data_IF_094751720623
#
_entry.id   IF_094751720623
#
_cell.length_a   1.000
_cell.length_b   1.000
_cell.length_c   1.000
_cell.angle_alpha   90.00
_cell.angle_beta   90.00
_cell.angle_gamma   90.00
#
_symmetry.space_group_name_H-M   'P 1'
#
loop_
_entity.id
_entity.type
_entity.pdbx_description
1 polymer ?
#
# COMPACT_ATOMS: atom_id res chain seq x y z
N UNK A 1 -2.95 -3.18 -24.43
CA UNK A 1 -1.77 -2.85 -25.28
C UNK A 1 -1.10 -2.54 -23.20
N UNK A 2 -0.58 -2.58 -23.31
CA UNK A 2 0.04 -2.19 -21.70
C UNK A 2 1.21 -0.46 -21.68
N UNK A 3 0.32 0.42 -21.66
CA UNK A 3 1.26 1.78 -21.57
C UNK A 3 2.39 1.19 -20.37
N UNK A 4 3.34 1.93 -21.30
CA UNK A 4 5.09 1.16 -19.87
C UNK A 4 4.94 2.59 -19.09
N UNK A 5 4.12 2.83 -18.04
CA UNK A 5 4.53 4.12 -17.37
C UNK A 5 6.02 4.11 -16.98
N UNK A 6 6.37 5.31 -17.55
CA UNK A 6 7.64 5.55 -17.77
C UNK A 6 7.77 6.59 -16.45
N UNK A 7 8.73 6.25 -14.93
CA UNK A 7 8.72 7.03 -13.88
C UNK A 7 10.41 8.15 -13.76
N UNK A 8 10.57 9.16 -13.90
CA UNK A 8 11.48 10.28 -13.99
C UNK A 8 11.91 10.56 -13.01
N UNK A 9 13.17 10.64 -12.40
CA UNK A 9 13.62 11.13 -10.84
C UNK A 9 13.55 12.76 -11.23
N UNK A 10 12.64 13.43 -10.10
CA UNK A 10 12.54 14.80 -9.64
C UNK A 10 11.31 15.56 -10.64
N UNK A 11 10.91 14.06 -11.45
CA UNK A 11 9.26 14.84 -12.08
C UNK A 11 7.97 14.20 -11.61
N UNK A 12 7.23 15.01 -11.48
CA UNK A 12 5.89 14.28 -10.78
C UNK A 12 5.29 13.20 -11.74
N UNK A 13 4.74 12.69 -10.20
CA UNK A 13 4.35 11.21 -10.81
C UNK A 13 3.39 11.50 -11.89
N UNK A 14 2.73 10.40 -12.66
CA UNK A 14 2.00 10.78 -14.08
C UNK A 14 0.31 10.87 -13.90
N UNK A 15 -0.13 10.76 -12.41
CA UNK A 15 -1.40 10.70 -11.58
C UNK A 15 -1.02 11.61 -10.79
N UNK A 16 -2.48 12.78 -10.12
CA UNK A 16 -1.68 13.55 -9.18
C UNK A 16 -1.92 12.66 -8.21
N UNK A 17 -1.46 13.36 -6.77
CA UNK A 17 -1.24 13.48 -5.36
C UNK A 17 -2.87 13.48 -4.84
N UNK A 18 -3.34 12.86 -4.08
CA UNK A 18 -4.63 13.27 -3.45
C UNK A 18 -4.76 14.33 -3.15
N UNK A 19 -5.89 15.00 -2.97
CA UNK A 19 -5.59 16.76 -2.08
C UNK A 19 -5.91 17.04 -1.22
N UNK A 20 -5.99 15.53 -0.12
CA UNK A 20 -6.05 15.79 0.97
C UNK A 20 -5.00 14.94 1.87
N UNK A 21 -4.22 14.42 0.88
CA UNK A 21 -2.37 13.54 2.05
C UNK A 21 -1.80 14.68 2.93
N UNK A 22 -1.84 14.00 4.08
CA UNK A 22 -0.81 14.20 5.28
C UNK A 22 0.32 13.75 4.39
N UNK A 23 1.12 14.74 4.87
CA UNK A 23 2.72 13.92 5.23
C UNK A 23 3.24 12.96 5.40
N UNK A 24 4.06 12.17 4.71
CA UNK A 24 4.64 10.70 5.74
C UNK A 24 3.45 9.87 5.69
N UNK A 25 2.51 10.02 4.99
CA UNK A 25 1.39 9.16 4.51
C UNK A 25 0.91 8.19 3.60
N UNK A 26 1.46 6.57 3.57
CA UNK A 26 1.12 5.84 2.57
C UNK A 26 -0.16 6.06 2.03
N UNK A 27 -0.25 5.52 1.04
CA UNK A 27 -1.64 5.77 -0.47
C UNK A 27 -1.40 4.22 -0.78
N UNK A 28 -2.35 3.71 -0.79
CA UNK A 28 -2.07 2.27 -1.56
C UNK A 28 -2.78 2.94 -3.08
N UNK A 29 -2.52 2.51 -4.35
CA UNK A 29 -3.06 2.39 -5.83
C UNK A 29 -3.42 1.45 -6.22
N UNK A 30 -4.85 0.62 -6.26
CA UNK A 30 -4.89 -0.08 -7.33
C UNK A 30 -4.92 -0.41 -8.55
N UNK A 31 -4.33 -0.91 -9.39
CA UNK A 31 -4.12 -1.02 -10.98
C UNK A 31 -4.48 -2.47 -11.57
N UNK A 32 -5.43 -2.70 -12.51
CA UNK A 32 -5.04 -3.59 -13.25
C UNK A 32 -4.33 -4.96 -12.87
N UNK A 33 -2.47 -4.76 -12.70
CA UNK A 33 -1.88 -5.74 -12.41
C UNK A 33 -1.96 -5.96 -10.98
N UNK A 34 -1.39 -5.21 -10.26
CA UNK A 34 -1.92 -5.73 -8.87
C UNK A 34 -1.81 -3.81 -8.03
N UNK A 35 -1.09 -3.52 -6.68
CA UNK A 35 -1.00 -2.81 -6.28
C UNK A 35 0.30 -2.03 -6.04
N UNK A 36 0.00 -0.88 -6.03
CA UNK A 36 1.74 0.01 -5.39
C UNK A 36 1.24 0.61 -4.46
N UNK A 37 2.24 1.31 -3.82
CA UNK A 37 1.96 2.26 -1.98
C UNK A 37 3.23 2.77 -2.54
N UNK A 38 2.45 4.14 -2.04
CA UNK A 38 3.12 5.75 -2.39
C UNK A 38 2.77 6.19 -0.97
N UNK A 39 4.49 6.29 -0.67
CA UNK A 39 4.62 7.39 0.36
C UNK A 39 5.41 8.84 -0.53
N UNK A 40 4.39 9.53 0.54
CA UNK A 40 4.36 11.27 -0.06
C UNK A 40 4.72 11.77 1.01
N UNK A 41 6.38 11.66 0.61
CA UNK A 41 7.16 11.79 2.09
C UNK A 41 7.62 13.58 2.13
N UNK A 42 7.33 13.98 3.34
CA UNK A 42 8.27 15.52 4.01
C UNK A 42 9.49 15.73 2.97
N UNK A 43 10.20 14.52 3.50
CA UNK A 43 11.47 14.87 3.64
C UNK A 43 12.51 13.75 2.30
N UNK A 44 11.56 14.13 1.39
CA UNK A 44 12.07 13.13 -0.10
C UNK A 44 13.82 12.24 -0.11
N UNK A 45 14.22 13.64 -0.55
CA UNK A 45 15.50 13.34 -0.73
C UNK A 45 16.63 12.78 0.64
N UNK A 46 16.10 12.42 1.27
CA UNK A 46 16.83 11.72 2.61
C UNK A 46 16.23 10.44 3.12
N UNK A 47 14.68 10.42 2.53
CA UNK A 47 14.18 9.05 2.79
C UNK A 47 14.72 8.49 1.36
N UNK A 48 14.88 9.20 0.50
CA UNK A 48 15.66 8.36 -1.11
C UNK A 48 16.48 7.35 -0.53
N UNK A 49 17.67 7.60 0.07
CA UNK A 49 18.96 7.55 0.54
C UNK A 49 18.85 6.28 1.67
N UNK A 50 17.98 6.03 2.45
CA UNK A 50 17.20 4.98 3.08
C UNK A 50 16.84 3.61 2.05
N UNK A 51 15.93 4.52 0.94
CA UNK A 51 15.37 3.13 0.18
C UNK A 51 16.46 2.74 -0.87
N UNK A 52 17.30 3.31 -0.99
CA UNK A 52 18.57 2.96 -1.58
C UNK A 52 19.60 2.15 -0.66
N UNK A 53 19.93 2.03 0.21
CA UNK A 53 20.68 1.38 1.19
C UNK A 53 19.81 -0.02 2.19
N UNK A 54 18.76 -0.20 1.77
CA UNK A 54 17.43 -1.00 2.67
C UNK A 54 16.35 -1.28 1.77
N UNK A 55 16.40 -3.01 1.81
CA UNK A 55 15.48 -3.30 1.09
C UNK A 55 13.88 -3.68 1.93
N UNK A 56 13.17 -3.12 2.30
CA UNK A 56 11.93 -3.31 2.61
C UNK A 56 11.72 -4.50 2.82
N UNK A 57 11.00 -4.59 4.19
CA UNK A 57 10.27 -5.75 4.02
C UNK A 57 8.48 -5.91 4.20
N UNK A 58 8.01 -6.68 3.50
CA UNK A 58 6.66 -6.39 3.24
C UNK A 58 5.48 -7.61 4.11
N UNK A 59 4.87 -7.16 5.36
CA UNK A 59 3.79 -8.04 5.82
C UNK A 59 2.19 -8.07 5.20
N UNK A 60 1.74 -8.67 5.49
CA UNK A 60 0.15 -8.68 5.62
C UNK A 60 -0.36 -8.60 7.21
N UNK A 61 -1.18 -7.90 7.60
CA UNK A 61 -1.86 -8.31 9.03
C UNK A 61 -3.53 -7.86 8.14
N UNK A 62 -4.47 -8.52 8.84
CA UNK A 62 -5.72 -8.73 8.57
C UNK A 62 -6.15 -9.00 9.68
N UNK A 63 -7.66 -8.30 10.08
CA UNK A 63 -8.73 -8.44 11.61
C UNK A 63 -10.25 -7.56 10.36
N UNK A 64 -10.78 -9.09 10.65
CA UNK A 64 -12.62 -8.78 10.70
C UNK A 64 -12.70 -8.26 9.16
N UNK A 65 -11.81 -8.98 8.06
CA UNK A 65 -11.55 -8.72 6.78
C UNK A 65 -11.02 -7.58 6.78
N UNK A 66 -10.02 -6.62 7.19
CA UNK A 66 -10.08 -5.49 6.87
C UNK A 66 -8.05 -5.89 6.45
N UNK A 67 -7.78 -5.77 5.57
CA UNK A 67 -6.20 -5.76 5.10
C UNK A 67 -5.62 -4.85 5.31
N UNK A 68 -4.22 -4.82 5.92
CA UNK A 68 -3.45 -4.06 6.23
C UNK A 68 -2.06 -4.37 5.57
N UNK A 69 -1.40 -3.41 4.72
CA UNK A 69 -0.45 -4.07 4.07
C UNK A 69 0.96 -3.19 5.10
N UNK A 70 1.67 -3.69 5.46
CA UNK A 70 2.97 -3.37 6.06
C UNK A 70 4.30 -2.87 5.65
N UNK A 71 4.91 -1.91 5.70
CA UNK A 71 6.55 -1.98 5.44
C UNK A 71 6.82 -1.57 6.33
N UNK A 72 8.30 -2.40 6.36
CA UNK A 72 9.01 -2.02 7.34
C UNK A 72 10.38 -1.84 6.72
N UNK A 73 10.99 -0.99 7.16
CA UNK A 73 12.71 -0.87 7.24
C UNK A 73 13.49 -0.88 8.53
N UNK A 74 14.03 -2.32 8.76
CA UNK A 74 15.20 -2.99 9.46
C UNK A 74 15.95 -1.83 10.32
N UNK A 75 16.63 -1.47 9.07
CA UNK A 75 17.89 -0.47 9.58
C UNK A 75 17.44 0.90 10.25
N UNK A 76 16.50 1.55 9.75
CA UNK A 76 15.88 2.38 9.98
C UNK A 76 14.92 2.36 11.05
N UNK A 77 14.29 1.34 11.22
CA UNK A 77 13.43 0.65 12.29
C UNK A 77 12.43 1.84 12.19
N UNK A 78 11.78 1.97 11.05
CA UNK A 78 10.55 2.29 10.25
C UNK A 78 9.54 1.32 10.22
N UNK A 79 8.48 1.70 10.85
CA UNK A 79 7.73 0.72 9.74
C UNK A 79 5.87 1.43 10.18
N UNK A 80 5.32 1.18 9.20
CA UNK A 80 3.80 1.79 9.02
C UNK A 80 3.36 0.98 7.69
N UNK A 81 1.40 0.88 8.45
CA UNK A 81 0.61 0.27 7.61
C UNK A 81 -0.21 0.99 6.87
N UNK A 82 -0.68 0.22 5.75
CA UNK A 82 -1.49 0.96 4.68
C UNK A 82 -3.09 -0.03 4.66
N UNK A 83 -3.94 0.45 5.40
CA UNK A 83 -5.28 -0.37 5.43
C UNK A 83 -5.47 0.01 4.07
N UNK A 84 -6.32 -1.48 3.83
CA UNK A 84 -6.77 -1.39 2.59
C UNK A 84 -8.03 -1.21 2.07
N UNK A 85 -9.04 -0.70 1.69
CA UNK A 85 -10.29 -0.67 1.30
C UNK A 85 -10.76 -0.93 0.04
N UNK A 86 -11.19 -2.06 -0.43
CA UNK A 86 -11.04 -3.04 -1.80
C UNK A 86 -12.61 -2.51 -1.96
N UNK A 87 -13.56 -1.43 -1.32
CA UNK A 87 -14.84 -0.88 -1.92
C UNK A 87 -14.36 0.58 -2.53
N UNK A 88 -13.37 0.90 -2.26
CA UNK A 88 -13.00 2.28 -2.91
C UNK A 88 -12.70 2.14 -4.02
N UNK A 89 -11.76 1.05 -4.90
CA UNK A 89 -11.84 0.39 -6.32
C UNK A 89 -12.82 0.48 -6.93
N UNK A 90 -12.82 0.65 -8.30
CA UNK A 90 -13.50 0.79 -9.20
C UNK A 90 -13.82 -0.47 -9.40
N UNK A 91 -14.81 -1.46 -10.01
CA UNK A 91 -15.39 -2.48 -10.10
C UNK A 91 -14.43 -3.33 -10.79
N UNK A 92 -14.63 -2.77 -12.25
CA UNK A 92 -13.45 -3.27 -13.81
C UNK A 92 -12.23 -3.64 -12.86
N UNK A 93 -11.49 -2.37 -12.23
CA UNK A 93 -9.78 -2.47 -12.18
C UNK A 93 -10.10 -4.05 -11.41
N UNK A 94 -10.66 -3.74 -9.72
CA UNK A 94 -10.75 -4.61 -8.71
C UNK A 94 -11.29 -5.66 -9.69
N UNK A 95 -12.03 -6.32 -10.49
CA UNK A 95 -11.94 -7.67 -10.71
C UNK A 95 -11.08 -8.02 -11.98
N UNK A 96 -10.27 -7.51 -12.27
CA UNK A 96 -8.91 -7.56 -13.19
C UNK A 96 -8.00 -7.78 -12.04
N UNK A 97 -8.18 -7.19 -11.29
CA UNK A 97 -6.61 -7.33 -10.34
C UNK A 97 -6.85 -9.17 -9.47
N UNK A 98 -8.03 -9.23 -9.29
CA UNK A 98 -8.62 -10.42 -8.69
C UNK A 98 -8.23 -11.64 -9.41
N UNK A 99 -8.43 -11.65 -10.98
CA UNK A 99 -8.23 -12.85 -11.56
C UNK A 99 -6.30 -12.47 -12.17
N UNK A 100 -6.02 -11.54 -11.39
CA UNK A 100 -4.46 -11.16 -12.48
C UNK A 100 -3.67 -12.11 -12.48
N UNK A 101 -3.59 -12.89 -11.53
CA UNK A 101 -2.55 -13.76 -10.80
C UNK A 101 -0.96 -13.36 -10.24
N UNK A 102 -1.00 -12.07 -10.37
CA UNK A 102 0.09 -10.96 -9.83
C UNK A 102 0.71 -11.04 -8.37
N UNK A 103 1.85 -10.53 -7.90
CA UNK A 103 2.49 -10.64 -6.85
C UNK A 103 3.76 -9.50 -7.05
N UNK A 104 3.23 -8.72 -7.78
CA UNK A 104 4.05 -7.39 -7.56
C UNK A 104 3.86 -6.67 -7.03
N UNK A 105 4.57 -6.00 -5.92
CA UNK A 105 3.78 -4.30 -5.35
C UNK A 105 4.94 -3.89 -5.54
N UNK A 106 5.08 -2.79 -5.71
CA UNK A 106 5.81 -1.59 -5.64
C UNK A 106 5.74 -0.55 -4.12
N UNK A 107 6.81 -0.40 -4.20
CA UNK A 107 6.73 0.37 -3.53
C UNK A 107 7.02 1.77 -4.11
N UNK A 108 6.55 3.12 -4.17
CA UNK A 108 7.11 4.70 -4.91
C UNK A 108 7.20 5.58 -3.81
N UNK A 109 8.36 6.39 -4.03
CA UNK A 109 8.73 7.31 -2.72
C UNK A 109 8.15 8.28 -3.80
N UNK A 110 7.57 9.33 -3.30
CA UNK A 110 7.16 10.80 -3.98
C UNK A 110 7.50 12.10 -3.03
N UNK A 111 7.63 13.30 -3.41
CA UNK A 111 7.75 13.98 -2.64
C UNK A 111 5.95 14.40 -2.04
N UNK A 112 5.95 14.95 -0.50
CA UNK A 112 4.93 15.87 -0.62
C UNK A 112 4.63 17.04 -1.24
N UNK A 113 3.29 17.65 -1.17
CA UNK A 113 2.88 19.22 -2.03
C UNK A 113 3.65 19.20 -3.61
N UNK A 114 4.64 18.44 -4.15
CA UNK A 114 4.99 18.83 -5.83
C UNK A 114 4.27 17.33 -6.23
N UNK A 115 4.37 16.72 -5.91
CA UNK A 115 4.04 15.15 -6.43
C UNK A 115 5.49 14.58 -7.05
N UNK A 116 6.86 15.07 -6.58
CA UNK A 116 7.82 14.63 -7.79
C UNK A 116 8.51 13.03 -7.24
N UNK A 117 8.76 12.38 -8.10
CA UNK A 117 9.10 11.11 -8.14
C UNK A 117 10.96 10.59 -7.52
N UNK A 118 10.56 10.08 -6.91
CA UNK A 118 11.75 9.95 -5.54
C UNK A 118 13.02 8.54 -5.98
N UNK A 119 11.82 7.28 -6.23
CA UNK A 119 12.74 6.27 -6.20
C UNK A 119 11.27 5.25 -6.15
N UNK A 120 11.67 3.99 -6.29
CA UNK A 120 10.79 3.01 -6.30
C UNK A 120 11.50 1.63 -5.88
N UNK A 121 11.48 0.48 -5.07
CA UNK A 121 11.46 -0.44 -4.77
C UNK A 121 10.22 -1.62 -5.30
N UNK A 122 10.46 -2.36 -5.64
CA UNK A 122 10.18 -3.78 -6.52
C UNK A 122 10.17 -4.90 -5.55
N UNK A 123 8.71 -5.22 -5.01
CA UNK A 123 8.41 -6.84 -3.81
C UNK A 123 7.82 -7.38 -4.36
N UNK A 124 8.43 -8.94 -4.79
CA UNK A 124 7.41 -10.32 -4.64
C UNK A 124 6.43 -10.48 -3.53
N UNK A 125 5.86 -10.75 -3.11
CA UNK A 125 4.98 -10.91 -2.22
C UNK A 125 4.19 -12.43 -2.02
N UNK A 126 4.54 -13.16 -0.81
CA UNK A 126 3.97 -14.30 -0.81
C UNK A 126 2.46 -14.61 -0.51
N UNK A 127 2.35 -13.46 0.01
CA UNK A 127 0.50 -13.29 0.52
C UNK A 127 -0.49 -12.87 -0.46
N UNK A 128 0.23 -12.78 -2.04
CA UNK A 128 -0.84 -12.00 -2.58
C UNK A 128 -2.51 -12.76 -2.94
N UNK A 129 -1.84 -13.93 -2.65
CA UNK A 129 -3.84 -14.67 -2.59
C UNK A 129 -4.42 -14.73 -1.49
N UNK A 130 -3.82 -14.51 0.04
CA UNK A 130 -4.45 -14.65 1.09
C UNK A 130 -4.99 -12.63 1.21
N UNK A 131 -4.13 -11.86 0.70
CA UNK A 131 -4.64 -10.52 0.23
C UNK A 131 -5.67 -10.30 -0.37
N UNK A 132 -6.30 -11.08 -1.64
CA UNK A 132 -7.69 -11.51 -2.55
C UNK A 132 -8.38 -12.22 -1.85
N UNK A 133 -8.38 -12.59 -1.28
CA UNK A 133 -9.23 -13.73 -0.35
C UNK A 133 -10.04 -12.85 1.25
N UNK A 134 -8.83 -11.71 1.79
CA UNK A 134 -9.57 -10.80 2.98
C UNK A 134 -10.22 -9.84 1.74
N UNK A 135 -9.89 -9.13 0.89
CA UNK A 135 -10.25 -8.38 0.16
C UNK A 135 -12.18 -9.20 -0.21
N UNK A 136 -12.26 -10.12 -0.68
CA UNK A 136 -13.19 -10.94 -1.20
C UNK A 136 -14.45 -11.16 0.16
N UNK A 137 -13.58 -11.32 1.15
CA UNK A 137 -13.68 -11.50 2.60
C UNK A 137 -15.08 -9.92 2.64
N UNK A 138 -14.01 -9.01 2.80
CA UNK A 138 -14.30 -7.90 2.73
C UNK A 138 -16.07 -7.60 2.37
N UNK A 139 -16.01 -7.75 1.12
CA UNK A 139 -17.20 -7.28 -0.20
C UNK A 139 -18.25 -8.42 0.38
N UNK A 140 -17.88 -9.12 0.95
CA UNK A 140 -19.15 -10.06 1.27
C UNK A 140 -19.85 -9.64 2.72
N UNK A 141 -18.52 -9.18 3.39
CA UNK A 141 -19.07 -8.51 4.46
C UNK A 141 -19.58 -7.31 5.05
N UNK A 142 -19.43 -6.35 4.23
CA UNK A 142 -19.68 -4.89 4.58
C UNK A 142 -20.37 -4.69 2.62
N UNK A 143 -21.00 -3.75 3.05
CA UNK A 143 -21.80 -3.14 1.67
C UNK A 143 -21.72 -1.64 1.30
N UNK A 144 -20.63 -0.97 2.09
CA UNK A 144 -20.34 0.55 1.27
C UNK A 144 -18.80 0.72 2.03
N UNK A 145 -18.03 1.82 1.13
CA UNK A 145 -16.75 2.38 1.74
C UNK A 145 -16.55 2.96 2.80
N UNK A 146 -18.07 3.40 3.38
CA UNK A 146 -18.08 4.04 4.71
C UNK A 146 -17.86 3.00 6.07
N UNK A 147 -18.35 1.91 6.13
CA UNK A 147 -18.58 0.77 6.74
C UNK A 147 -17.06 0.28 6.89
N UNK A 148 -16.46 0.22 6.07
CA UNK A 148 -15.04 -0.48 5.99
C UNK A 148 -14.23 0.95 6.54
N UNK A 149 -13.95 1.84 5.87
CA UNK A 149 -13.71 3.23 6.86
C UNK A 149 -13.67 3.09 8.45
N UNK A 150 -15.20 3.08 8.68
CA UNK A 150 -15.10 3.45 10.29
C UNK A 150 -15.17 1.87 10.98
N UNK A 151 -14.38 0.77 10.42
CA UNK A 151 -14.21 -0.19 10.94
C UNK A 151 -12.40 0.29 10.94
N UNK A 152 -11.84 1.03 9.91
CA UNK A 152 -10.50 0.63 10.13
C UNK A 152 -10.17 1.79 11.15
N UNK A 153 -10.81 2.74 11.21
CA UNK A 153 -10.71 4.21 12.55
C UNK A 153 -11.10 3.73 14.02
N UNK A 154 -11.32 2.41 13.88
CA UNK A 154 -12.14 1.92 15.30
C UNK A 154 -10.73 0.61 15.52
N UNK A 155 -10.15 -0.02 14.45
CA UNK A 155 -9.27 -0.77 14.35
C UNK A 155 -7.85 -0.39 15.08
N UNK A 156 -7.33 0.79 14.61
CA UNK A 156 -6.12 1.86 14.32
C UNK A 156 -5.99 2.40 15.75
N UNK A 157 -7.27 1.87 16.72
CA UNK A 157 -7.08 3.08 18.00
C UNK A 157 -7.54 1.65 19.06
N UNK A 158 -6.60 0.12 18.49
CA UNK A 158 -6.91 -0.68 19.11
C UNK A 158 -5.98 -1.68 18.74
N UNK A 159 -4.87 -1.74 17.72
CA UNK A 159 -3.33 -2.30 17.40
C UNK A 159 -3.10 -1.30 16.67
N UNK A 160 -1.51 -0.95 17.60
CA UNK A 160 -0.49 -0.45 16.56
C UNK A 160 0.33 -1.27 15.72
N UNK A 161 0.72 -0.59 15.32
CA UNK A 161 1.52 -1.00 13.90
C UNK A 161 2.65 -1.94 14.01
N UNK A 162 3.54 -1.94 15.65
CA UNK A 162 4.69 -2.67 15.73
C UNK A 162 3.56 -4.11 16.37
N UNK A 163 2.45 -4.25 16.65
CA UNK A 163 1.71 -5.30 17.32
C UNK A 163 1.04 -5.66 15.79
N UNK A 164 0.61 -4.89 15.07
CA UNK A 164 0.15 -6.00 13.69
C UNK A 164 1.62 -6.88 12.92
N UNK A 165 2.51 -5.78 13.21
CA UNK A 165 3.82 -6.49 12.53
C UNK A 165 4.32 -7.77 12.97
N UNK A 166 4.05 -7.59 14.54
CA UNK A 166 4.37 -9.14 14.89
C UNK A 166 3.52 -10.25 14.42
N UNK A 167 2.35 -9.48 14.54
CA UNK A 167 1.32 -11.00 14.29
C UNK A 167 1.07 -10.56 12.62
N UNK A 168 1.37 -10.39 11.67
CA UNK A 168 1.07 -10.40 10.55
C UNK A 168 1.09 -11.96 10.30
N UNK A 169 0.73 -12.00 8.87
CA UNK A 169 0.55 -13.40 8.40
C UNK A 169 1.97 -13.78 8.33
N UNK A 170 2.26 -15.14 8.77
CA UNK A 170 3.32 -15.49 8.76
C UNK A 170 3.80 -16.50 7.61
N UNK A 171 4.49 -15.88 6.84
CA UNK A 171 4.97 -17.38 5.20
C UNK A 171 5.72 -18.36 6.09
N UNK A 172 5.08 -19.64 6.14
CA UNK A 172 5.94 -20.92 6.18
C UNK A 172 6.64 -21.22 4.95
#
# INVERSE_FOLDING_TARGET
MSDITTYIVGEPLPFPAPPSIAPDSPVILTNTYFLDIILYSSQAKADRLMWQRESAQLGLFHRNALPYLLVHFPLSRMTFDCPYNAWRVDATIRQAWFLSGKAMLNLILAQHGTNEFYGLQRHSIPWADQLRQVCEQQMQQYTSVAEVDALGHRLETQVGVAQMWQQKVSVS
#
